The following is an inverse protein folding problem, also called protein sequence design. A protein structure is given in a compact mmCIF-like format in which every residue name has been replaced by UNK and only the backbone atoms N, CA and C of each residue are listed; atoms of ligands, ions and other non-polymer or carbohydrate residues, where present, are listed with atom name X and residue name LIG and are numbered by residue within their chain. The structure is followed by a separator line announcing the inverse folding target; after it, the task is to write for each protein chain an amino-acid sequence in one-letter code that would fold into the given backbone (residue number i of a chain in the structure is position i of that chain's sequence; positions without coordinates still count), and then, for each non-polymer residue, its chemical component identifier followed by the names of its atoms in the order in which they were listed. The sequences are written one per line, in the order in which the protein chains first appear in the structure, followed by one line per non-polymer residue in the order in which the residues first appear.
data_IF_688790720083
#
_entry.id   IF_688790720083
#
_cell.length_a   1.000
_cell.length_b   1.000
_cell.length_c   1.000
_cell.angle_alpha   90.00
_cell.angle_beta   90.00
_cell.angle_gamma   90.00
#
_symmetry.space_group_name_H-M   'P 1'
#
loop_
_entity.id
_entity.type
_entity.pdbx_description
1 polymer ?
#
# COMPACT_ATOMS: atom_id res chain seq x y z
N UNK A 1 -69.61 6.46 24.94
CA UNK A 1 -68.81 5.96 24.25
C UNK A 1 -68.66 4.72 24.24
N UNK A 2 -68.93 3.91 23.26
CA UNK A 2 -68.91 2.38 23.63
C UNK A 2 -67.26 2.25 23.43
N UNK A 3 -66.80 1.28 24.06
CA UNK A 3 -65.37 0.06 23.82
C UNK A 3 -65.17 0.31 21.45
N UNK A 4 -66.51 0.10 20.99
CA UNK A 4 -66.24 0.16 19.38
C UNK A 4 -66.16 1.71 18.97
N UNK A 5 -66.21 2.58 19.39
CA UNK A 5 -65.35 3.66 19.18
C UNK A 5 -64.17 4.25 19.72
N UNK A 6 -63.70 3.43 20.24
CA UNK A 6 -62.64 3.70 20.94
C UNK A 6 -61.58 3.17 19.89
N UNK A 7 -61.59 1.84 19.42
CA UNK A 7 -61.28 1.01 18.42
C UNK A 7 -61.07 1.87 17.11
N UNK A 8 -61.85 2.96 16.87
CA UNK A 8 -61.60 3.46 15.51
C UNK A 8 -60.43 4.96 15.80
N UNK A 9 -60.29 5.26 16.89
CA UNK A 9 -58.91 6.36 16.98
C UNK A 9 -57.21 5.72 17.37
N UNK A 10 -57.60 4.40 17.29
CA UNK A 10 -56.92 3.13 17.74
C UNK A 10 -56.25 3.37 16.08
N UNK A 11 -55.54 3.95 15.32
CA UNK A 11 -55.48 3.88 13.56
C UNK A 11 -54.00 2.39 13.87
N UNK A 12 -54.34 1.39 13.34
CA UNK A 12 -53.75 0.40 13.60
C UNK A 12 -52.33 0.88 13.36
N UNK A 13 -52.03 0.52 15.08
CA UNK A 13 -50.52 0.51 15.29
C UNK A 13 -49.43 0.07 14.46
N UNK A 14 -49.01 0.60 13.73
CA UNK A 14 -48.20 -0.04 12.93
C UNK A 14 -47.63 -0.99 13.33
N UNK A 15 -47.84 -2.12 13.49
CA UNK A 15 -47.22 -3.23 13.85
C UNK A 15 -45.44 -3.27 13.57
N UNK A 16 -44.99 -2.62 13.19
CA UNK A 16 -43.69 -1.81 13.24
C UNK A 16 -43.59 -1.14 14.12
N UNK A 17 -44.23 -0.63 14.49
CA UNK A 17 -43.79 0.34 15.98
C UNK A 17 -43.75 -0.28 17.37
N UNK A 18 -44.65 -1.71 17.12
CA UNK A 18 -44.63 -2.77 18.32
C UNK A 18 -43.65 -4.06 17.89
N UNK A 19 -42.96 -4.02 16.59
CA UNK A 19 -41.99 -5.12 16.42
C UNK A 19 -40.84 -4.18 16.65
N UNK A 20 -39.74 -5.05 17.91
CA UNK A 20 -38.32 -5.33 18.01
C UNK A 20 -37.04 -3.81 17.38
N UNK A 21 -37.85 -3.02 16.85
CA UNK A 21 -36.64 -2.04 15.72
C UNK A 21 -35.80 -0.53 16.85
N UNK A 22 -36.73 -0.91 18.16
CA UNK A 22 -36.59 0.06 19.02
C UNK A 22 -36.78 -0.47 20.70
N UNK A 23 -35.58 -1.43 21.51
CA UNK A 23 -36.25 -2.13 22.45
C UNK A 23 -36.15 -1.18 23.57
N UNK A 24 -36.40 0.49 23.90
CA UNK A 24 -36.63 0.95 24.58
C UNK A 24 -38.13 1.58 24.79
N UNK A 25 -39.34 1.43 23.58
CA UNK A 25 -40.05 1.31 23.46
C UNK A 25 -41.13 0.19 24.15
N UNK A 26 -41.15 -0.85 24.72
CA UNK A 26 -41.64 -1.77 25.51
C UNK A 26 -41.69 -1.77 27.02
N UNK A 27 -41.04 -0.70 27.35
CA UNK A 27 -40.44 -0.84 28.87
C UNK A 27 -41.28 0.61 29.51
N UNK A 28 -41.91 1.53 29.35
CA UNK A 28 -42.12 2.47 30.12
C UNK A 28 -43.87 2.86 29.79
N UNK A 29 -44.43 2.55 28.68
CA UNK A 29 -45.64 2.62 28.56
C UNK A 29 -46.68 1.69 29.02
N UNK A 30 -46.65 0.28 28.85
CA UNK A 30 -47.24 -0.84 28.94
C UNK A 30 -47.62 -1.52 30.27
N UNK A 31 -47.25 -0.33 31.54
CA UNK A 31 -47.62 -0.41 32.90
C UNK A 31 -48.58 0.33 33.72
N UNK A 32 -49.74 0.40 32.33
CA UNK A 32 -51.08 1.26 32.07
C UNK A 32 -51.91 -0.07 32.80
N UNK A 33 -52.37 -0.13 33.97
CA UNK A 33 -53.62 -1.12 34.22
C UNK A 33 -54.43 -1.60 33.33
N UNK A 34 -54.29 -2.50 32.88
CA UNK A 34 -55.03 -3.09 31.75
C UNK A 34 -56.44 -2.88 32.38
N UNK A 35 -56.96 -2.66 33.23
CA UNK A 35 -58.39 -2.56 33.44
C UNK A 35 -59.27 -0.78 33.27
N UNK A 36 -57.96 -0.05 33.39
CA UNK A 36 -58.36 1.44 33.46
C UNK A 36 -58.70 2.08 32.05
N UNK A 37 -59.66 2.85 31.58
CA UNK A 37 -60.04 3.59 30.72
C UNK A 37 -59.22 4.83 30.72
N UNK A 38 -57.84 5.11 29.52
CA UNK A 38 -57.31 6.12 29.25
C UNK A 38 -58.23 7.75 30.07
N UNK A 39 -57.27 8.70 30.21
CA UNK A 39 -57.92 9.93 30.09
C UNK A 39 -57.57 10.73 28.45
N UNK A 40 -58.26 11.78 28.29
CA UNK A 40 -57.53 12.41 27.01
C UNK A 40 -56.62 13.30 27.02
N UNK A 41 -56.16 13.30 28.42
CA UNK A 41 -54.47 13.72 28.58
C UNK A 41 -53.92 12.70 28.71
N UNK A 42 -53.19 11.77 28.64
CA UNK A 42 -53.16 10.42 28.58
C UNK A 42 -52.57 10.22 27.08
N UNK A 43 -53.98 10.09 26.47
CA UNK A 43 -53.97 9.95 25.32
C UNK A 43 -53.34 11.44 24.16
N UNK A 44 -53.37 12.23 24.96
CA UNK A 44 -52.44 13.50 24.17
C UNK A 44 -50.92 13.17 24.19
N UNK A 45 -50.50 13.11 25.63
CA UNK A 45 -49.16 12.70 25.82
C UNK A 45 -48.83 11.16 24.62
N UNK A 46 -49.54 10.36 25.01
CA UNK A 46 -49.39 8.76 23.99
C UNK A 46 -49.12 9.53 22.49
N UNK A 47 -49.78 10.41 22.24
CA UNK A 47 -49.90 10.71 20.46
C UNK A 47 -48.21 11.63 20.60
N UNK A 48 -48.44 12.27 21.35
CA UNK A 48 -47.01 13.18 21.27
C UNK A 48 -46.13 12.53 21.36
N UNK A 49 -45.91 11.36 22.51
CA UNK A 49 -44.49 10.23 22.41
C UNK A 49 -44.17 9.33 20.76
N UNK A 50 -45.51 9.33 19.96
CA UNK A 50 -45.65 8.24 18.96
C UNK A 50 -45.00 9.40 17.78
N UNK A 51 -45.17 10.07 18.29
CA UNK A 51 -44.74 11.27 17.17
C UNK A 51 -43.28 11.43 17.20
N UNK A 52 -42.51 11.54 18.30
CA UNK A 52 -41.31 11.70 18.40
C UNK A 52 -40.67 10.33 18.34
N UNK A 53 -40.89 9.45 18.55
CA UNK A 53 -40.58 8.02 18.27
C UNK A 53 -40.05 7.68 16.58
N UNK A 54 -41.84 8.20 15.37
CA UNK A 54 -41.57 8.44 14.59
C UNK A 54 -40.87 9.11 14.03
N UNK A 55 -39.98 10.20 14.42
CA UNK A 55 -39.12 11.17 13.86
C UNK A 55 -37.94 10.36 14.01
N UNK A 56 -38.00 9.55 15.34
CA UNK A 56 -36.06 8.82 16.11
C UNK A 56 -35.73 7.92 15.12
N UNK A 57 -37.30 6.77 14.49
CA UNK A 57 -36.98 5.93 13.84
C UNK A 57 -36.75 6.45 12.39
N UNK A 58 -37.50 7.54 11.75
CA UNK A 58 -37.06 8.14 10.74
C UNK A 58 -35.56 9.07 10.08
N UNK A 59 -35.12 9.16 11.49
CA UNK A 59 -33.68 9.33 11.67
C UNK A 59 -32.61 8.29 11.67
N UNK A 60 -33.11 7.40 12.69
CA UNK A 60 -32.23 6.42 12.67
C UNK A 60 -31.79 5.64 11.09
N UNK A 61 -32.81 5.70 10.66
CA UNK A 61 -32.98 4.71 9.10
C UNK A 61 -32.46 5.69 8.28
N UNK A 62 -32.75 6.54 8.06
CA UNK A 62 -31.91 8.06 7.18
C UNK A 62 -30.47 7.41 7.38
N UNK A 63 -29.84 7.62 8.77
CA UNK A 63 -28.53 7.38 8.85
C UNK A 63 -28.17 5.79 8.44
N UNK A 64 -28.78 4.87 8.83
CA UNK A 64 -28.19 3.63 8.75
C UNK A 64 -28.21 3.50 7.02
N UNK A 65 -29.21 4.17 5.94
CA UNK A 65 -29.04 4.12 4.44
C UNK A 65 -27.95 4.73 4.19
N UNK A 66 -27.32 5.64 5.04
CA UNK A 66 -26.43 6.41 4.12
C UNK A 66 -24.95 5.97 4.82
N UNK A 67 -25.05 5.35 6.21
CA UNK A 67 -23.87 4.48 6.05
C UNK A 67 -23.80 2.99 5.41
N UNK A 68 -24.87 2.34 5.53
CA UNK A 68 -24.66 1.08 4.26
C UNK A 68 -23.82 1.36 2.93
N UNK A 69 -24.76 2.67 2.46
CA UNK A 69 -24.11 3.24 0.94
C UNK A 69 -22.59 3.28 0.83
N UNK A 70 -22.04 4.07 2.04
CA UNK A 70 -20.66 3.80 1.98
C UNK A 70 -19.85 2.81 2.65
N UNK A 71 -20.79 2.23 3.64
CA UNK A 71 -19.76 0.76 3.00
C UNK A 71 -19.42 0.10 2.16
N UNK A 72 -20.83 -0.22 1.51
CA UNK A 72 -20.77 -0.30 0.10
C UNK A 72 -20.01 -0.50 -0.80
N UNK A 73 -19.59 1.03 -1.08
CA UNK A 73 -18.58 1.64 -1.79
C UNK A 73 -16.76 1.20 -1.11
N UNK A 74 -17.00 1.10 0.30
CA UNK A 74 -15.62 1.20 0.83
C UNK A 74 -15.16 0.01 0.69
N UNK A 75 -16.33 -1.62 0.63
CA UNK A 75 -16.10 -2.47 0.33
C UNK A 75 -15.71 -3.25 -1.44
N UNK A 76 -16.11 -2.18 -2.30
CA UNK A 76 -15.89 -2.39 -3.64
C UNK A 76 -14.55 -2.01 -4.06
N UNK A 77 -14.81 -0.50 -3.14
CA UNK A 77 -13.22 -0.31 -3.45
C UNK A 77 -11.88 -0.90 -2.91
N UNK A 78 -12.62 -1.85 -1.56
CA UNK A 78 -11.04 -2.63 -1.28
C UNK A 78 -11.49 -4.34 -1.81
N UNK A 79 -12.02 -4.40 -2.70
CA UNK A 79 -12.27 -5.78 -3.34
C UNK A 79 -12.42 -7.12 -2.44
N UNK A 80 -13.58 -6.37 -1.20
CA UNK A 80 -14.04 -7.19 -0.31
C UNK A 80 -15.23 -7.36 -0.30
N UNK A 81 -15.45 -9.04 -0.07
CA UNK A 81 -16.89 -9.83 0.53
C UNK A 81 -17.09 -9.39 1.41
N UNK A 82 -18.86 -9.30 2.09
CA UNK A 82 -19.36 -9.75 3.53
C UNK A 82 -18.84 -10.90 3.71
N UNK A 83 -17.81 -10.74 5.01
CA UNK A 83 -17.62 -11.96 5.78
C UNK A 83 -18.39 -12.85 6.66
N UNK A 84 -18.42 -11.50 8.01
CA UNK A 84 -19.17 -11.80 9.03
C UNK A 84 -20.64 -12.14 8.82
N UNK A 85 -21.44 -12.30 9.72
CA UNK A 85 -22.76 -12.68 9.38
C UNK A 85 -23.59 -10.77 9.54
N UNK A 86 -22.87 -10.28 10.09
CA UNK A 86 -23.38 -9.12 10.98
C UNK A 86 -23.04 -7.98 8.91
N UNK A 87 -21.93 -8.39 8.47
CA UNK A 87 -21.81 -7.47 7.43
C UNK A 87 -22.79 -8.01 6.31
N UNK A 88 -23.00 -9.26 6.52
CA UNK A 88 -24.20 -9.62 5.63
C UNK A 88 -25.85 -9.21 5.65
N UNK A 89 -26.22 -9.07 6.87
CA UNK A 89 -27.18 -8.41 7.10
C UNK A 89 -27.18 -7.07 6.90
N UNK A 90 -26.13 -6.19 7.04
CA UNK A 90 -26.06 -4.83 6.59
C UNK A 90 -25.86 -4.66 4.91
N UNK A 91 -25.09 -5.49 3.82
CA UNK A 91 -25.20 -5.20 2.77
C UNK A 91 -26.02 -6.14 1.94
N UNK A 92 -26.22 -7.12 2.09
CA UNK A 92 -27.03 -7.98 1.77
C UNK A 92 -28.73 -8.31 1.51
N UNK A 93 -29.33 -8.02 2.97
CA UNK A 93 -30.69 -7.46 3.28
C UNK A 93 -31.14 -6.45 3.24
N UNK A 94 -32.79 -6.49 2.86
CA UNK A 94 -33.59 -5.28 2.78
C UNK A 94 -33.14 -4.30 3.69
N UNK A 95 -33.43 -3.10 2.94
CA UNK A 95 -32.95 -1.89 4.77
C UNK A 95 -34.10 -2.11 5.78
N UNK A 96 -35.81 -2.52 5.13
CA UNK A 96 -36.76 -2.71 6.48
C UNK A 96 -36.53 -3.95 7.38
N UNK A 97 -35.21 -4.76 7.02
CA UNK A 97 -35.10 -6.14 7.94
C UNK A 97 -34.26 -5.67 8.73
N UNK A 98 -33.20 -4.59 8.88
CA UNK A 98 -32.61 -4.21 9.65
C UNK A 98 -32.79 -3.87 11.11
N UNK A 99 -32.48 -4.16 12.40
CA UNK A 99 -32.91 -3.32 13.54
C UNK A 99 -31.92 -2.06 13.96
N UNK A 100 -32.51 -1.31 14.35
CA UNK A 100 -32.31 0.02 14.38
C UNK A 100 -31.98 0.32 15.79
N UNK A 101 -31.50 -0.44 16.88
CA UNK A 101 -31.11 -0.72 18.07
C UNK A 101 -29.85 0.55 17.89
N UNK A 102 -29.32 1.15 18.91
CA UNK A 102 -28.18 1.80 19.01
C UNK A 102 -27.22 0.98 19.02
N UNK A 103 -27.16 -0.14 19.39
CA UNK A 103 -26.17 -1.25 19.17
C UNK A 103 -25.92 -1.08 17.93
N UNK A 104 -26.43 -1.64 17.17
CA UNK A 104 -26.69 -2.40 15.51
C UNK A 104 -26.07 -0.95 14.75
N UNK A 105 -26.31 0.26 15.40
CA UNK A 105 -26.09 1.52 15.14
C UNK A 105 -24.58 1.83 15.12
N UNK A 106 -23.97 1.66 16.55
CA UNK A 106 -23.06 1.86 16.70
C UNK A 106 -21.93 0.74 15.96
N UNK A 107 -22.71 -0.47 15.99
CA UNK A 107 -21.38 -1.50 15.12
C UNK A 107 -21.17 -0.93 13.60
N UNK A 108 -22.45 -0.59 13.17
CA UNK A 108 -22.38 0.24 11.93
C UNK A 108 -21.19 0.50 11.51
N UNK A 109 -21.26 2.14 12.11
CA UNK A 109 -20.18 3.01 12.66
C UNK A 109 -18.73 2.54 12.34
N UNK A 110 -18.87 1.57 13.72
CA UNK A 110 -17.46 0.80 14.01
C UNK A 110 -17.07 0.41 12.72
N UNK A 111 -17.78 -0.52 12.06
CA UNK A 111 -17.75 -1.10 10.53
C UNK A 111 -17.09 -0.19 9.87
N UNK A 112 -17.72 0.87 9.37
CA UNK A 112 -17.32 2.27 8.14
C UNK A 112 -16.16 2.94 8.61
N UNK A 113 -16.07 3.00 10.10
CA UNK A 113 -14.49 3.34 10.21
C UNK A 113 -13.38 2.18 10.25
N UNK A 114 -13.37 1.17 10.62
CA UNK A 114 -12.74 0.33 10.19
C UNK A 114 -12.50 -0.13 8.16
N UNK A 115 -13.26 0.18 7.76
CA UNK A 115 -13.33 0.00 6.34
C UNK A 115 -12.20 1.39 5.83
N UNK A 116 -12.53 2.63 6.28
CA UNK A 116 -12.08 3.98 6.11
C UNK A 116 -10.55 3.62 6.26
N UNK A 117 -10.29 3.05 7.79
CA UNK A 117 -8.51 3.18 8.12
C UNK A 117 -8.10 2.27 7.10
N UNK A 118 -8.70 1.04 6.73
CA UNK A 118 -8.41 0.28 5.79
C UNK A 118 -7.62 0.59 4.49
N UNK A 119 -9.04 1.42 4.05
CA UNK A 119 -8.43 2.18 2.59
C UNK A 119 -6.95 2.79 2.48
N UNK A 120 -7.56 3.79 3.71
CA UNK A 120 -6.11 4.94 4.05
C UNK A 120 -5.12 4.04 4.25
N UNK A 121 -4.95 2.90 4.43
CA UNK A 121 -3.78 2.18 4.96
C UNK A 121 -2.82 1.42 3.35
N UNK A 122 -4.09 1.03 2.48
CA UNK A 122 -4.01 0.64 1.27
C UNK A 122 -3.53 2.36 0.96
N UNK A 123 -3.93 3.24 0.46
CA UNK A 123 -3.46 4.27 -0.11
C UNK A 123 -2.06 4.80 0.37
N UNK A 124 -1.59 4.95 1.38
CA UNK A 124 -0.42 5.26 1.88
C UNK A 124 0.23 4.20 1.42
N UNK A 125 0.51 2.78 1.59
CA UNK A 125 1.47 2.06 0.82
C UNK A 125 1.67 1.96 -0.62
N UNK A 126 0.35 2.27 -1.21
CA UNK A 126 0.22 2.57 -2.59
C UNK A 126 0.94 4.00 -2.75
N UNK A 127 1.04 4.84 -2.45
CA UNK A 127 2.16 6.26 -2.49
C UNK A 127 3.30 5.83 -1.83
N UNK A 128 3.57 4.95 -0.84
CA UNK A 128 4.89 5.40 -0.44
C UNK A 128 5.68 4.18 -1.72
N UNK A 129 5.32 3.31 -2.27
CA UNK A 129 5.78 2.58 -3.58
C UNK A 129 5.61 3.72 -4.72
N UNK A 130 4.87 4.13 -5.13
CA UNK A 130 4.52 5.25 -5.72
C UNK A 130 5.86 6.11 -6.19
N UNK A 131 6.10 6.72 -4.44
CA UNK A 131 7.44 7.56 -4.40
C UNK A 131 8.39 7.22 -4.64
N UNK A 132 8.79 5.45 -4.30
CA UNK A 132 9.73 5.08 -4.25
C UNK A 132 10.79 4.78 -6.42
N UNK A 133 9.36 4.81 -6.97
CA UNK A 133 8.80 4.06 -8.16
C UNK A 133 9.71 5.96 -9.12
N UNK A 134 9.15 6.60 -8.88
CA UNK A 134 9.74 8.45 -8.81
C UNK A 134 11.00 8.68 -8.99
N UNK A 135 11.60 8.29 -7.88
CA UNK A 135 12.60 8.25 -7.07
C UNK A 135 13.62 7.45 -7.91
N UNK A 136 13.43 6.15 -7.98
CA UNK A 136 14.48 5.05 -9.48
C UNK A 136 13.91 5.37 -10.47
N UNK A 137 13.19 5.90 -11.02
CA UNK A 137 13.83 6.84 -12.34
C UNK A 137 14.28 8.13 -12.77
N UNK A 138 14.44 9.02 -11.78
CA UNK A 138 15.38 9.56 -11.98
C UNK A 138 16.53 9.39 -11.30
N UNK A 139 17.01 8.48 -10.42
CA UNK A 139 18.19 8.21 -10.38
C UNK A 139 18.67 7.11 -11.79
N UNK A 140 17.21 6.27 -12.49
CA UNK A 140 18.21 5.34 -13.75
C UNK A 140 18.20 6.60 -14.82
N UNK A 141 17.78 7.74 -14.54
CA UNK A 141 17.14 8.26 -16.02
C UNK A 141 16.23 7.52 -17.33
N UNK A 142 15.30 7.00 -16.10
CA UNK A 142 14.47 6.27 -17.09
C UNK A 142 13.34 7.26 -18.27
N UNK A 143 13.88 7.35 -19.66
CA UNK A 143 12.70 8.28 -20.36
C UNK A 143 11.24 8.05 -20.23
N UNK A 144 10.97 9.26 -20.73
CA UNK A 144 9.19 9.78 -20.26
C UNK A 144 8.52 8.62 -20.96
N UNK A 145 8.81 8.46 -22.33
CA UNK A 145 7.48 7.35 -22.57
C UNK A 145 7.37 5.91 -21.99
N UNK A 146 8.87 5.40 -20.96
CA UNK A 146 8.56 4.37 -20.59
C UNK A 146 7.42 4.39 -19.16
N UNK A 147 7.90 5.61 -18.32
CA UNK A 147 7.04 6.51 -17.31
C UNK A 147 5.30 6.67 -17.76
N UNK A 148 5.60 7.02 -18.93
CA UNK A 148 3.62 7.08 -19.66
C UNK A 148 2.89 6.05 -19.34
N UNK A 149 4.01 4.67 -19.91
CA UNK A 149 3.25 3.39 -19.68
C UNK A 149 2.52 2.95 -18.25
N UNK A 150 3.76 2.76 -17.16
CA UNK A 150 3.63 3.04 -16.18
C UNK A 150 2.57 4.20 -14.99
N UNK A 151 2.20 5.00 -15.85
CA UNK A 151 1.89 6.32 -15.12
C UNK A 151 -0.08 5.48 -15.55
N UNK A 152 -0.33 4.40 -16.22
CA UNK A 152 -1.44 4.08 -16.70
C UNK A 152 -1.78 2.60 -15.23
N UNK A 153 -0.67 2.61 -14.24
CA UNK A 153 -0.37 1.77 -13.01
C UNK A 153 -0.48 2.08 -12.05
N UNK A 154 -0.42 3.36 -12.00
CA UNK A 154 -0.05 4.62 -11.06
C UNK A 154 -1.41 5.25 -10.36
N UNK A 155 -2.90 4.88 -11.17
CA UNK A 155 -3.66 5.45 -10.39
C UNK A 155 -4.29 4.03 -9.59
N UNK A 156 -5.18 4.41 -8.69
CA UNK A 156 -5.71 3.99 -7.21
C UNK A 156 -5.31 2.69 -6.44
N UNK A 157 -5.66 2.47 -5.08
CA UNK A 157 -5.31 1.73 -4.40
C UNK A 157 -6.16 0.15 -4.13
N UNK A 158 -6.34 -0.23 -4.96
CA UNK A 158 -6.69 -1.64 -4.97
C UNK A 158 -5.41 -2.65 -4.52
N UNK A 159 -6.04 -3.57 -4.56
CA UNK A 159 -4.59 -4.19 -4.29
C UNK A 159 -4.35 -5.49 -5.92
N UNK A 160 -5.10 -5.01 -6.89
CA UNK A 160 -4.02 -4.70 -8.26
C UNK A 160 -3.02 -4.60 -8.14
N UNK A 161 -3.52 -2.97 -8.18
CA UNK A 161 -2.78 -1.68 -8.27
C UNK A 161 -1.46 -2.02 -7.57
N UNK A 162 -1.64 -2.14 -5.82
CA UNK A 162 -0.74 -2.16 -5.09
C UNK A 162 0.40 -3.13 -5.56
N UNK A 163 -0.01 -4.49 -6.15
CA UNK A 163 0.48 -5.94 -6.69
C UNK A 163 1.19 -5.50 -7.97
N UNK A 164 0.60 -4.48 -9.11
CA UNK A 164 1.33 -3.79 -10.23
C UNK A 164 2.58 -2.92 -9.48
N UNK A 165 2.32 -1.47 -8.97
CA UNK A 165 3.18 -0.93 -8.26
C UNK A 165 4.30 -1.52 -7.45
N UNK A 166 4.20 -3.05 -7.43
CA UNK A 166 5.49 -3.36 -6.05
C UNK A 166 6.09 -4.13 -7.15
N UNK A 167 5.37 -5.33 -8.10
CA UNK A 167 6.23 -5.66 -9.45
C UNK A 167 6.98 -4.43 -10.51
N UNK A 168 6.75 -3.39 -10.84
CA UNK A 168 7.58 -2.19 -10.93
C UNK A 168 8.77 -1.95 -10.21
N UNK A 169 8.87 -1.72 -9.02
CA UNK A 169 9.79 -1.34 -8.39
C UNK A 169 10.54 -2.38 -7.80
N UNK A 170 10.35 -3.64 -7.92
CA UNK A 170 11.26 -4.82 -8.29
C UNK A 170 11.85 -4.77 -9.62
N UNK A 171 11.51 -4.72 -10.40
CA UNK A 171 11.62 -4.22 -12.08
C UNK A 171 12.82 -3.25 -11.81
N UNK A 172 12.62 -2.05 -11.32
CA UNK A 172 13.64 -0.85 -11.01
C UNK A 172 14.64 -1.30 -10.38
N UNK A 173 14.60 -1.90 -9.33
CA UNK A 173 15.63 -2.38 -8.57
C UNK A 173 16.72 -3.31 -9.23
N UNK A 174 15.69 -4.28 -9.60
CA UNK A 174 16.94 -5.10 -10.94
C UNK A 174 17.67 -4.54 -11.94
N UNK A 175 17.25 -4.03 -12.67
CA UNK A 175 17.25 -2.32 -13.60
C UNK A 175 18.72 -2.18 -13.02
N UNK A 176 18.60 -1.30 -11.64
CA UNK A 176 19.85 -0.55 -11.26
C UNK A 176 20.59 -1.38 -10.39
N UNK A 177 20.36 -3.04 -10.16
CA UNK A 177 21.33 -3.66 -9.79
C UNK A 177 22.41 -4.51 -11.11
N UNK A 178 21.73 -5.02 -12.05
CA UNK A 178 22.22 -5.16 -13.30
C UNK A 178 23.01 -4.08 -13.75
N UNK A 179 22.54 -2.94 -13.47
CA UNK A 179 23.46 -0.87 -14.14
C UNK A 179 24.99 -1.16 -12.86
N UNK A 180 24.46 -1.70 -11.71
CA UNK A 180 25.97 -1.51 -11.04
C UNK A 180 26.76 -2.71 -11.08
N UNK A 181 26.66 -3.79 -11.21
CA UNK A 181 26.92 -5.03 -12.17
C UNK A 181 27.93 -4.58 -13.60
N UNK A 182 27.67 -3.71 -14.67
CA UNK A 182 27.93 -3.43 -15.44
C UNK A 182 29.21 -2.39 -15.41
N UNK A 183 28.86 -1.72 -14.55
CA UNK A 183 29.89 -0.48 -14.04
C UNK A 183 31.08 -1.38 -13.17
N UNK A 184 30.83 -2.04 -12.29
CA UNK A 184 31.65 -2.86 -11.19
C UNK A 184 32.20 -3.63 -12.08
N UNK A 185 31.68 -4.26 -12.94
CA UNK A 185 33.23 -5.43 -14.08
C UNK A 185 33.60 -4.93 -14.71
N UNK A 186 33.22 -3.28 -15.89
CA UNK A 186 34.00 -2.39 -16.46
C UNK A 186 35.10 -1.87 -15.74
N UNK A 187 34.75 -1.76 -14.35
CA UNK A 187 36.08 -1.05 -13.72
C UNK A 187 37.12 -2.25 -12.67
N UNK A 188 36.73 -3.30 -12.92
CA UNK A 188 37.21 -4.61 -12.47
C UNK A 188 38.32 -4.54 -14.31
N UNK A 189 37.62 -4.70 -15.15
CA UNK A 189 38.64 -5.02 -16.71
C UNK A 189 39.76 -3.87 -16.01
N UNK A 190 39.26 -2.88 -16.34
CA UNK A 190 40.08 -1.08 -15.61
C UNK A 190 41.32 -1.55 -14.93
N UNK A 191 40.84 -1.65 -13.81
CA UNK A 191 42.07 -2.42 -12.79
C UNK A 191 42.95 -3.73 -13.05
N UNK A 192 42.63 -4.44 -13.68
CA UNK A 192 43.41 -5.24 -14.29
C UNK A 192 44.53 -5.05 -15.44
N UNK A 193 43.67 -4.14 -16.22
CA UNK A 193 44.96 -3.22 -16.86
C UNK A 193 45.52 -2.81 -16.58
N UNK A 194 45.36 -2.02 -15.44
CA UNK A 194 46.45 -1.47 -14.59
C UNK A 194 47.41 -1.77 -13.67
N UNK A 195 46.91 -2.80 -13.89
CA UNK A 195 47.66 -3.77 -12.64
C UNK A 195 48.63 -4.60 -13.56
N UNK A 196 48.36 -4.96 -14.60
CA UNK A 196 49.16 -5.78 -15.80
C UNK A 196 50.47 -4.63 -15.75
N UNK A 197 49.98 -3.51 -16.78
CA UNK A 197 50.67 -1.93 -16.83
C UNK A 197 51.94 -1.68 -15.92
N UNK A 198 51.56 -1.75 -14.45
CA UNK A 198 52.16 -1.39 -13.41
C UNK A 198 53.05 -3.25 -12.54
N UNK A 199 52.97 -3.66 -13.42
CA UNK A 199 53.46 -5.16 -12.94
C UNK A 199 53.16 -5.89 -11.70
N UNK A 200 52.19 -5.68 -11.22
CA UNK A 200 51.36 -6.03 -10.20
C UNK A 200 51.34 -7.98 -9.94
N UNK A 201 52.25 -8.12 -8.77
CA UNK A 201 52.33 -9.80 -8.46
C UNK A 201 50.79 -10.06 -8.01
N UNK A 202 50.19 -11.58 -8.75
CA UNK A 202 49.41 -11.82 -7.57
C UNK A 202 48.84 -11.63 -6.35
N UNK A 203 49.98 -11.50 -5.14
CA UNK A 203 49.44 -11.52 -4.00
C UNK A 203 49.43 -10.34 -3.77
N UNK A 204 49.68 -8.65 -4.92
CA UNK A 204 49.12 -7.75 -4.33
C UNK A 204 47.74 -7.87 -5.09
N UNK A 205 47.06 -8.34 -6.02
CA UNK A 205 45.94 -8.41 -6.56
C UNK A 205 45.03 -9.17 -5.54
N UNK A 206 45.61 -9.73 -4.92
CA UNK A 206 44.29 -10.60 -4.12
C UNK A 206 44.46 -9.73 -2.97
N UNK A 207 45.02 -8.63 -2.55
CA UNK A 207 45.03 -8.49 -1.43
C UNK A 207 44.18 -7.17 -1.46
N UNK A 208 43.21 -6.80 -2.54
CA UNK A 208 42.09 -6.02 -3.46
C UNK A 208 40.85 -7.01 -3.02
N UNK A 209 40.55 -7.64 -1.58
CA UNK A 209 39.47 -8.49 -1.67
C UNK A 209 37.95 -7.96 -2.51
N UNK A 210 38.11 -6.36 -2.18
CA UNK A 210 36.47 -6.72 -3.25
C UNK A 210 36.44 -6.41 -4.63
N UNK A 211 37.31 -7.30 -5.11
CA UNK A 211 37.89 -7.94 -6.45
C UNK A 211 36.49 -8.83 -6.75
N UNK A 212 36.79 -9.88 -5.65
CA UNK A 212 35.97 -10.89 -5.99
C UNK A 212 34.49 -11.16 -5.30
N UNK A 213 33.78 -10.17 -5.03
CA UNK A 213 32.94 -10.06 -4.29
C UNK A 213 31.79 -10.26 -5.71
N UNK A 214 30.82 -11.09 -4.97
CA UNK A 214 29.58 -11.43 -6.45
C UNK A 214 28.41 -10.24 -6.26
N UNK A 215 28.36 -9.71 -4.87
CA UNK A 215 27.21 -8.97 -4.46
C UNK A 215 28.02 -7.48 -4.74
N UNK A 216 26.56 -6.93 -5.77
CA UNK A 216 26.77 -5.86 -6.89
C UNK A 216 26.06 -4.64 -6.14
N UNK A 217 26.50 -3.82 -5.24
CA UNK A 217 26.15 -2.59 -4.26
C UNK A 217 27.13 -1.55 -4.85
N UNK A 218 25.91 -0.10 -4.34
CA UNK A 218 27.16 0.97 -4.31
C UNK A 218 27.79 1.14 -3.49
N UNK A 219 28.12 0.82 -2.61
CA UNK A 219 29.25 0.66 -1.47
C UNK A 219 30.47 -0.15 -2.55
N UNK A 220 30.04 -1.22 -3.01
CA UNK A 220 31.16 -2.10 -3.75
C UNK A 220 31.63 -1.12 -5.10
N UNK A 221 31.09 -0.64 -5.90
CA UNK A 221 31.44 0.37 -6.53
C UNK A 221 31.97 1.43 -6.32
N UNK A 222 31.62 2.12 -5.11
CA UNK A 222 32.58 3.18 -4.42
C UNK A 222 34.09 2.33 -3.96
N UNK A 223 34.03 1.54 -3.66
CA UNK A 223 35.48 0.98 -3.47
C UNK A 223 36.24 0.40 -5.00
N UNK A 224 35.58 0.37 -5.74
CA UNK A 224 36.17 -0.42 -6.88
C UNK A 224 36.68 1.57 -7.44
N UNK A 225 36.01 2.29 -7.81
CA UNK A 225 36.51 3.74 -7.52
C UNK A 225 37.00 4.34 -7.31
N UNK A 226 37.44 3.95 -5.73
CA UNK A 226 38.41 4.81 -5.05
C UNK A 226 39.44 3.98 -5.49
N UNK A 227 39.64 2.94 -5.79
CA UNK A 227 40.84 1.60 -5.89
C UNK A 227 41.35 2.34 -7.48
N UNK A 228 41.13 2.41 -8.42
CA UNK A 228 41.06 2.75 -9.72
C UNK A 228 41.65 4.80 -9.89
N UNK A 229 41.46 4.87 -8.73
CA UNK A 229 41.70 6.56 -8.72
C UNK A 229 42.76 6.66 -8.29
N UNK A 230 43.13 5.24 -7.28
CA UNK A 230 44.58 5.46 -6.85
C UNK A 230 45.65 4.88 -7.69
N UNK A 231 45.14 3.66 -8.11
CA UNK A 231 45.99 2.64 -9.06
C UNK A 231 46.38 3.87 -10.55
N UNK A 232 45.35 4.63 -11.20
CA UNK A 232 45.53 5.38 -11.78
C UNK A 232 46.68 6.28 -11.37
N UNK A 233 46.62 7.31 -10.33
CA UNK A 233 47.61 8.41 -9.62
C UNK A 233 48.96 7.57 -8.92
N UNK A 234 48.66 6.38 -8.54
CA UNK A 234 50.38 6.07 -8.64
C UNK A 234 50.64 5.19 -9.79
N UNK A 235 50.30 5.08 -10.93
CA UNK A 235 50.91 5.24 -12.28
C UNK A 235 51.22 6.01 -13.34
N UNK A 236 50.43 7.30 -12.83
CA UNK A 236 51.08 8.64 -13.54
C UNK A 236 51.85 9.36 -12.94
N UNK A 237 52.19 8.48 -11.41
CA UNK A 237 53.23 9.41 -10.96
C UNK A 237 54.92 8.27 -11.02
N UNK A 238 54.42 7.34 -11.77
CA UNK A 238 56.10 6.41 -12.09
C UNK A 238 55.46 6.03 -13.40
N UNK A 239 55.23 7.16 -14.42
CA UNK A 239 54.53 6.27 -15.63
C UNK A 239 56.09 6.29 -16.77
N UNK A 240 56.97 7.18 -16.57
CA UNK A 240 58.03 6.93 -17.28
C UNK A 240 58.99 5.50 -16.82
N UNK A 241 59.02 5.54 -15.11
CA UNK A 241 59.59 4.14 -14.99
C UNK A 241 58.88 3.02 -15.52
N UNK A 242 57.44 2.98 -15.90
CA UNK A 242 56.93 1.70 -16.19
C UNK A 242 57.05 1.56 -17.61
N UNK A 243 56.81 2.79 -18.52
CA UNK A 243 57.50 2.46 -19.88
C UNK A 243 58.35 1.70 -19.77
N UNK A 244 59.29 2.74 -19.81
CA UNK A 244 60.69 1.92 -19.41
C UNK A 244 61.14 0.71 -19.51
N UNK A 245 60.42 0.05 -18.27
CA UNK A 245 60.24 -1.42 -18.01
C UNK A 245 60.23 -2.21 -19.11
N UNK A 246 59.12 -1.49 -19.92
CA UNK A 246 58.76 -2.20 -20.76
C UNK A 246 59.04 -2.06 -22.41
N UNK A 247 59.71 -1.09 -22.42
CA UNK A 247 60.70 -0.92 -23.34
C UNK A 247 61.96 -1.84 -23.72
N UNK A 248 62.38 -1.92 -22.12
CA UNK A 248 63.67 -2.99 -22.16
C UNK A 248 62.81 -4.37 -22.32
N UNK A 249 61.78 -4.89 -21.78
CA UNK A 249 61.42 -6.20 -21.88
C UNK A 249 60.88 -6.23 -23.33
N UNK A 250 60.23 -5.43 -24.05
CA UNK A 250 60.31 -5.43 -25.02
C UNK A 250 61.57 -5.77 -26.41
N UNK A 251 62.52 -4.50 -26.13
CA UNK A 251 63.68 -5.38 -26.69
C UNK A 251 64.19 -6.45 -26.53
N UNK A 252 64.47 -7.31 -24.96
CA UNK A 252 64.66 -8.03 -25.04
C UNK A 252 64.15 -9.30 -25.14
N UNK A 253 63.15 -9.00 -25.37
CA UNK A 253 62.29 -10.65 -26.37
C UNK A 253 62.58 -10.62 -27.57
N UNK A 254 62.90 -9.07 -28.10
CA UNK A 254 62.94 -9.02 -29.86
C UNK A 254 64.34 -9.60 -29.94
N UNK A 255 65.50 -9.68 -29.15
CA UNK A 255 66.82 -10.05 -29.26
C UNK A 255 66.83 -11.14 -28.65
N UNK A 256 66.06 -12.21 -28.21
CA UNK A 256 66.24 -13.31 -27.83
C UNK A 256 65.07 -14.22 -28.77
N UNK A 257 64.28 -13.75 -30.06
CA UNK A 257 63.59 -13.83 -31.01
C UNK A 257 64.56 -13.89 -32.07
N UNK A 258 65.55 -13.19 -32.55
CA UNK A 258 66.90 -12.72 -33.21
C UNK A 258 67.88 -13.69 -32.81
N UNK A 259 68.11 -14.13 -31.25
CA UNK A 259 69.31 -15.09 -31.46
C UNK A 259 68.75 -16.31 -31.40
N UNK A 260 67.43 -16.83 -31.72
CA UNK A 260 66.68 -17.91 -31.64
C UNK A 260 66.59 -18.47 -33.35
N UNK A 261 66.04 -17.60 -33.84
CA UNK A 261 66.71 -17.69 -35.46
C UNK A 261 67.95 -17.92 -36.08
N UNK A 262 67.76 -18.97 -36.64
CA UNK A 262 69.84 -19.89 -37.19
C UNK A 262 69.89 -18.93 -38.52
#
# INVERSE_FOLDING_TARGET
VSCDEWAFSLLPLDVDLLSMELPEFFRDYFLIDSASVPSLEELNQFRQHVATLRETKASRRAEFVSIKRQIILCMEELDRTPDTSFERDVVCEDEDAFCLSLENIATLQKLLRQLEMQKLQNEAVCEALRTQIRELWDRLQIPEEERETVATIMSGSKAKARKALQLEVDRLEERKMQNLKKLIEATRVKLVQYWDQCFYSQEQRQAFAPFHAEEYTENLLQLHDAEIVQLRNYYEAHRELFEDVRKWEESWRLFLEFEVLP
#
